data_IF_528586338177
#
_entry.id   IF_528586338177
#
_cell.length_a   1.000
_cell.length_b   1.000
_cell.length_c   1.000
_cell.angle_alpha   90.00
_cell.angle_beta   90.00
_cell.angle_gamma   90.00
#
_symmetry.space_group_name_H-M   'P 1'
#
loop_
_entity.id
_entity.type
_entity.pdbx_description
1 polymer ?
#
# COMPACT_ATOMS: atom_id res chain seq x y z
N UNK A 1 -1.74 44.90 -28.76
CA UNK A 1 -1.75 44.56 -30.46
C UNK A 1 -1.95 45.37 -30.95
N UNK A 2 -1.29 46.73 -30.72
CA UNK A 2 -1.61 48.23 -31.46
C UNK A 2 -1.07 48.07 -32.54
N UNK A 3 -1.13 48.74 -33.44
CA UNK A 3 -0.42 49.20 -35.23
C UNK A 3 0.28 47.77 -35.58
N UNK A 4 -0.56 46.61 -35.90
CA UNK A 4 -0.51 45.77 -36.85
C UNK A 4 -1.37 45.77 -37.62
N UNK A 5 -1.31 44.70 -38.93
CA UNK A 5 -1.67 45.20 -40.38
C UNK A 5 -3.32 43.72 -39.80
N UNK A 6 -4.00 43.82 -39.08
CA UNK A 6 -5.08 42.71 -38.21
C UNK A 6 -6.13 43.48 -39.18
N UNK A 7 -6.75 43.14 -40.43
CA UNK A 7 -7.39 43.71 -41.48
C UNK A 7 -8.71 43.36 -41.14
N UNK A 8 -9.17 41.80 -40.60
CA UNK A 8 -10.45 41.69 -40.39
C UNK A 8 -10.64 40.49 -39.13
N UNK A 9 -11.64 40.64 -38.43
CA UNK A 9 -12.41 39.78 -37.54
C UNK A 9 -12.69 38.39 -38.52
N UNK A 10 -12.40 38.13 -39.73
CA UNK A 10 -11.90 36.96 -40.64
C UNK A 10 -11.22 36.30 -40.45
N UNK A 11 -10.25 37.27 -39.94
CA UNK A 11 -8.33 36.62 -38.99
C UNK A 11 -8.69 36.22 -37.74
N UNK A 12 -9.92 36.16 -37.42
CA UNK A 12 -10.59 36.19 -35.77
C UNK A 12 -9.82 34.39 -35.60
N UNK A 13 -9.34 33.47 -36.40
CA UNK A 13 -8.94 32.40 -36.01
C UNK A 13 -7.97 32.26 -34.56
N UNK A 14 -7.03 33.59 -35.07
CA UNK A 14 -5.71 33.95 -34.02
C UNK A 14 -6.32 34.42 -32.86
N UNK A 15 -7.38 35.69 -32.79
CA UNK A 15 -7.65 35.76 -31.43
C UNK A 15 -8.89 34.98 -30.53
N UNK A 16 -9.28 33.72 -31.50
CA UNK A 16 -10.18 32.65 -31.26
C UNK A 16 -9.28 31.54 -30.33
N UNK A 17 -7.57 31.43 -30.94
CA UNK A 17 -6.71 31.34 -30.21
C UNK A 17 -6.45 31.60 -29.05
N UNK A 18 -6.57 32.67 -28.54
CA UNK A 18 -6.26 33.08 -27.05
C UNK A 18 -7.63 33.49 -26.22
N UNK A 19 -9.12 32.91 -26.89
CA UNK A 19 -10.32 33.50 -25.87
C UNK A 19 -10.24 32.96 -24.80
N UNK A 20 -9.53 31.55 -24.52
CA UNK A 20 -8.96 30.92 -23.09
C UNK A 20 -8.51 31.49 -22.08
N UNK A 21 -7.49 32.74 -23.00
CA UNK A 21 -6.46 33.66 -22.11
C UNK A 21 -7.68 34.45 -20.85
N UNK A 22 -7.50 34.73 -19.75
CA UNK A 22 -7.53 35.38 -18.60
C UNK A 22 -7.17 36.89 -19.13
N UNK A 23 -7.62 37.38 -20.50
CA UNK A 23 -7.33 39.18 -20.63
C UNK A 23 -8.18 40.01 -20.05
N UNK A 24 -7.90 41.10 -19.17
CA UNK A 24 -8.76 41.76 -18.33
C UNK A 24 -8.24 43.47 -19.49
N UNK A 25 -7.31 43.21 -20.05
CA UNK A 25 -7.03 44.63 -21.24
C UNK A 25 -6.57 44.39 -22.23
N UNK A 26 -7.34 45.09 -23.43
CA UNK A 26 -6.98 44.49 -24.98
C UNK A 26 -6.56 46.02 -25.63
N UNK A 27 -6.01 45.84 -26.71
CA UNK A 27 -5.52 47.12 -27.33
C UNK A 27 -4.88 46.87 -28.41
N UNK A 28 -6.16 46.79 -29.53
CA UNK A 28 -6.00 47.33 -30.68
C UNK A 28 -6.47 48.43 -31.91
N UNK A 29 -6.07 49.65 -31.04
CA UNK A 29 -5.91 50.96 -31.76
C UNK A 29 -4.62 50.81 -32.70
N UNK A 30 -5.11 51.36 -33.52
CA UNK A 30 -4.04 51.54 -35.02
C UNK A 30 -4.11 50.33 -36.06
N UNK A 31 -5.32 49.12 -35.83
CA UNK A 31 -5.48 48.10 -36.49
C UNK A 31 -6.55 48.51 -37.46
N UNK A 32 -6.18 48.11 -39.11
CA UNK A 32 -7.42 48.71 -39.87
C UNK A 32 -8.40 47.66 -40.02
N UNK A 33 -8.89 46.92 -38.83
CA UNK A 33 -9.94 46.35 -38.30
C UNK A 33 -10.81 47.20 -37.16
N UNK A 34 -10.61 48.19 -36.93
CA UNK A 34 -10.65 49.28 -35.84
C UNK A 34 -11.53 50.35 -36.86
N UNK A 35 -11.25 50.34 -38.08
CA UNK A 35 -12.52 51.01 -38.87
C UNK A 35 -13.29 50.86 -40.05
N UNK A 36 -13.39 49.52 -39.23
CA UNK A 36 -14.49 49.02 -40.15
C UNK A 36 -15.86 48.66 -39.26
N UNK A 37 -15.84 49.36 -38.46
CA UNK A 37 -17.10 49.15 -37.28
C UNK A 37 -17.60 50.96 -37.12
N UNK A 38 -18.83 51.16 -37.28
CA UNK A 38 -19.91 52.43 -37.46
C UNK A 38 -20.20 52.61 -36.04
N UNK A 39 -20.06 52.16 -35.19
CA UNK A 39 -20.19 52.69 -33.93
C UNK A 39 -19.23 52.06 -32.95
N UNK A 40 -18.69 52.50 -32.09
CA UNK A 40 -18.03 52.08 -30.67
C UNK A 40 -18.66 51.16 -30.15
N UNK A 41 -20.28 50.47 -30.10
CA UNK A 41 -21.01 49.40 -29.46
C UNK A 41 -21.03 48.37 -30.24
N UNK A 42 -20.67 48.44 -31.72
CA UNK A 42 -20.64 47.09 -32.40
C UNK A 42 -19.69 46.41 -32.10
N UNK A 43 -18.52 47.73 -32.40
CA UNK A 43 -16.74 47.01 -32.01
C UNK A 43 -16.65 46.48 -30.50
N UNK A 44 -16.87 46.97 -29.37
CA UNK A 44 -16.85 46.26 -28.48
C UNK A 44 -17.76 44.77 -28.15
N UNK A 45 -19.34 45.44 -28.77
CA UNK A 45 -19.86 43.50 -28.94
C UNK A 45 -19.12 42.39 -29.33
N UNK A 46 -18.35 42.61 -30.98
CA UNK A 46 -17.84 41.76 -31.43
C UNK A 46 -16.00 41.67 -30.40
N UNK A 47 -15.54 42.42 -29.85
CA UNK A 47 -14.87 42.03 -29.07
C UNK A 47 -14.94 41.15 -27.88
N UNK A 48 -16.14 41.59 -27.37
CA UNK A 48 -16.54 40.57 -25.85
C UNK A 48 -17.18 39.30 -26.71
N UNK A 49 -17.95 39.04 -27.57
CA UNK A 49 -17.96 37.96 -28.13
C UNK A 49 -16.83 36.26 -27.81
N UNK A 50 -15.31 37.23 -28.30
CA UNK A 50 -14.08 36.37 -28.09
C UNK A 50 -13.69 36.69 -26.58
N UNK A 51 -13.69 37.86 -26.22
CA UNK A 51 -13.15 37.93 -24.95
C UNK A 51 -14.16 38.42 -23.79
N UNK A 52 -15.10 37.81 -23.46
CA UNK A 52 -16.35 38.05 -22.29
C UNK A 52 -15.94 38.81 -20.92
N UNK A 53 -14.72 37.89 -20.40
CA UNK A 53 -14.59 38.61 -18.94
C UNK A 53 -13.61 40.04 -19.51
N UNK A 54 -13.32 40.74 -20.61
CA UNK A 54 -12.41 41.99 -20.70
C UNK A 54 -13.40 43.17 -20.21
N UNK A 55 -12.24 43.81 -19.47
CA UNK A 55 -12.87 44.72 -18.37
C UNK A 55 -12.51 46.11 -19.56
N UNK A 56 -11.28 46.21 -20.36
CA UNK A 56 -10.51 47.46 -20.60
C UNK A 56 -10.06 47.20 -22.33
N UNK A 57 -10.42 47.95 -23.07
CA UNK A 57 -10.25 48.40 -24.30
C UNK A 57 -9.74 49.56 -24.87
N UNK A 58 -8.91 49.52 -25.75
CA UNK A 58 -8.08 50.65 -26.03
C UNK A 58 -8.21 51.47 -25.47
N UNK A 59 -7.48 51.58 -24.02
CA UNK A 59 -7.24 52.29 -22.75
C UNK A 59 -8.87 52.52 -22.26
N UNK A 60 -9.77 52.49 -22.98
CA UNK A 60 -11.08 52.56 -22.34
C UNK A 60 -11.44 51.71 -21.54
N UNK A 61 -12.49 52.13 -20.10
CA UNK A 61 -12.97 50.71 -19.65
C UNK A 61 -14.40 50.66 -20.18
N UNK A 62 -14.49 49.60 -19.73
CA UNK A 62 -15.94 48.74 -20.59
C UNK A 62 -17.22 48.51 -19.40
N UNK A 63 -18.52 48.16 -19.77
CA UNK A 63 -19.21 48.22 -19.08
C UNK A 63 -19.10 46.76 -18.07
N UNK A 64 -19.03 45.98 -17.21
CA UNK A 64 -19.27 45.19 -16.48
C UNK A 64 -20.10 43.93 -17.30
N UNK A 65 -19.35 43.02 -17.82
CA UNK A 65 -19.53 41.84 -18.85
C UNK A 65 -20.80 41.25 -17.80
N UNK A 66 -21.76 40.58 -18.47
CA UNK A 66 -23.06 40.08 -17.73
C UNK A 66 -22.68 38.37 -17.51
N UNK A 67 -21.98 38.00 -16.41
CA UNK A 67 -21.63 36.44 -16.68
C UNK A 67 -22.56 35.99 -15.38
N UNK A 68 -23.46 34.85 -16.16
CA UNK A 68 -23.92 33.92 -15.05
C UNK A 68 -22.85 33.17 -14.63
N UNK A 69 -22.17 33.41 -13.30
CA UNK A 69 -21.52 32.91 -12.98
C UNK A 69 -21.79 30.98 -12.34
N UNK A 70 -21.77 30.12 -13.18
CA UNK A 70 -21.54 28.39 -12.90
C UNK A 70 -20.73 28.53 -12.60
N UNK A 71 -20.57 28.50 -11.08
CA UNK A 71 -19.84 28.47 -10.57
C UNK A 71 -19.00 26.57 -10.50
N UNK A 72 -17.71 27.38 -11.73
CA UNK A 72 -16.36 26.51 -11.96
C UNK A 72 -15.77 26.59 -10.60
N UNK A 73 -16.51 25.71 -9.25
CA UNK A 73 -15.50 25.67 -8.66
C UNK A 73 -14.77 24.62 -9.03
N UNK A 74 -13.55 24.66 -8.89
CA UNK A 74 -12.27 23.73 -9.28
C UNK A 74 -12.33 22.73 -8.30
N UNK A 75 -12.88 21.58 -8.41
CA UNK A 75 -13.22 20.74 -6.84
C UNK A 75 -12.21 20.60 -6.51
N UNK A 76 -12.37 21.02 -5.17
CA UNK A 76 -11.16 20.93 -4.40
C UNK A 76 -11.06 19.80 -3.61
N UNK A 77 -10.16 18.73 -4.21
CA UNK A 77 -10.04 17.34 -3.40
C UNK A 77 -9.28 17.63 -1.58
N UNK A 78 -10.39 16.83 -0.81
CA UNK A 78 -9.47 16.78 0.31
C UNK A 78 -7.92 16.58 0.30
N UNK A 79 -7.40 17.29 1.50
CA UNK A 79 -5.72 17.24 1.37
C UNK A 79 -5.64 14.97 1.77
N UNK A 80 -4.68 14.56 1.13
CA UNK A 80 -4.22 13.36 1.46
C UNK A 80 -3.85 13.36 3.20
N UNK A 81 -4.41 13.01 3.97
CA UNK A 81 -4.44 12.70 5.28
C UNK A 81 -3.59 11.03 5.11
N UNK A 82 -2.16 11.33 6.08
CA UNK A 82 -1.47 9.65 6.39
C UNK A 82 -2.39 8.60 7.55
N UNK A 83 -2.75 8.76 8.65
CA UNK A 83 -3.65 8.51 9.33
C UNK A 83 -4.97 8.91 9.67
N UNK A 84 -5.99 7.93 8.96
CA UNK A 84 -7.48 8.63 9.09
C UNK A 84 -8.07 7.76 10.46
N UNK A 85 -9.04 8.39 11.21
CA UNK A 85 -9.30 7.55 12.76
C UNK A 85 -10.08 8.82 12.99
N UNK A 86 -11.59 7.90 12.49
CA UNK A 86 -12.58 8.95 13.38
C UNK A 86 -12.53 9.14 14.87
N UNK A 87 -12.88 10.43 15.27
CA UNK A 87 -12.50 10.32 16.99
C UNK A 87 -12.95 9.59 18.01
N UNK A 88 -11.55 8.93 18.04
CA UNK A 88 -11.33 7.86 19.18
C UNK A 88 -10.06 6.94 19.49
N UNK A 89 -9.85 8.03 20.48
CA UNK A 89 -8.21 7.64 20.52
C UNK A 89 -7.87 6.76 20.93
N UNK A 90 -8.72 5.82 21.92
CA UNK A 90 -8.14 4.24 22.06
C UNK A 90 -8.41 3.40 20.89
N UNK A 91 -9.17 3.37 19.78
CA UNK A 91 -9.31 2.64 18.56
C UNK A 91 -7.73 3.19 18.14
N UNK A 92 -7.56 4.60 17.98
CA UNK A 92 -6.09 4.51 17.56
C UNK A 92 -4.70 4.29 17.72
N UNK A 93 -4.86 4.26 19.61
CA UNK A 93 -3.56 3.43 19.82
C UNK A 93 -3.60 2.39 19.45
N UNK A 94 -4.95 1.42 20.06
CA UNK A 94 -4.86 -0.31 19.36
C UNK A 94 -4.29 -0.78 18.24
N UNK A 95 -4.60 0.52 16.82
CA UNK A 95 -4.39 0.56 15.65
C UNK A 95 -3.09 0.30 15.85
N UNK A 96 -2.11 1.50 16.01
CA UNK A 96 -0.92 2.22 15.90
C UNK A 96 -0.08 0.78 17.13
N UNK A 97 -0.59 0.24 17.74
CA UNK A 97 0.32 -0.76 18.29
C UNK A 97 0.44 -1.77 17.51
N UNK A 98 -1.35 -2.11 16.99
CA UNK A 98 -1.52 -3.40 16.50
C UNK A 98 -0.06 -3.31 15.02
N UNK A 99 -0.41 -2.34 14.02
CA UNK A 99 0.99 -2.11 13.21
C UNK A 99 2.07 -2.46 13.65
N UNK A 100 2.70 -1.64 14.74
CA UNK A 100 4.27 -1.84 14.58
C UNK A 100 4.48 -3.18 15.59
N UNK A 101 3.73 -4.11 16.35
CA UNK A 101 3.75 -5.27 16.35
C UNK A 101 4.18 -6.49 15.40
N UNK A 102 2.73 -6.07 14.49
CA UNK A 102 2.63 -6.79 13.02
C UNK A 102 3.43 -7.07 12.37
N UNK A 103 4.04 -5.87 11.86
CA UNK A 103 5.00 -5.82 10.78
C UNK A 103 6.10 -5.95 11.35
N UNK A 104 6.89 -5.97 12.66
CA UNK A 104 8.24 -6.28 13.69
C UNK A 104 7.95 -7.75 13.56
N UNK A 105 6.97 -8.16 13.64
CA UNK A 105 7.45 -10.13 13.86
C UNK A 105 6.99 -10.34 12.13
N UNK A 106 6.40 -9.45 11.29
CA UNK A 106 6.21 -10.07 9.94
C UNK A 106 7.60 -9.99 9.07
N UNK A 107 8.44 -9.11 9.50
CA UNK A 107 9.98 -8.34 8.83
C UNK A 107 11.04 -9.24 9.50
N UNK A 108 10.61 -9.81 10.88
CA UNK A 108 11.62 -10.79 11.22
C UNK A 108 12.63 -12.17 10.73
N UNK A 109 11.90 -12.17 9.67
CA UNK A 109 12.48 -13.89 8.84
C UNK A 109 11.98 -14.47 9.54
N UNK A 110 11.00 -14.47 10.80
CA UNK A 110 10.20 -15.66 11.50
C UNK A 110 8.83 -15.19 11.51
N UNK A 111 8.01 -15.64 10.52
CA UNK A 111 6.53 -14.99 10.72
C UNK A 111 5.68 -15.97 11.76
N UNK A 112 6.24 -17.23 12.13
CA UNK A 112 5.29 -18.06 13.29
C UNK A 112 4.53 -17.78 14.50
N UNK A 113 4.88 -16.69 15.23
CA UNK A 113 4.52 -15.70 16.53
C UNK A 113 3.50 -15.06 15.62
N UNK A 114 2.94 -14.90 14.46
CA UNK A 114 2.01 -14.35 14.09
C UNK A 114 0.53 -15.09 14.04
N UNK A 115 0.88 -16.37 14.41
CA UNK A 115 -0.01 -17.81 14.46
C UNK A 115 -1.40 -17.10 15.62
N UNK A 116 -0.56 -16.83 17.07
CA UNK A 116 -1.32 -16.33 18.48
C UNK A 116 -2.66 -14.82 17.91
N UNK A 117 -1.77 -14.15 17.16
CA UNK A 117 -2.44 -13.23 16.35
C UNK A 117 -3.88 -13.28 15.41
N UNK A 118 -3.71 -14.78 15.08
CA UNK A 118 -5.08 -15.00 14.02
C UNK A 118 -6.12 -15.56 15.21
N UNK A 119 -7.46 -15.48 14.72
CA UNK A 119 -8.73 -15.97 15.33
C UNK A 119 -8.60 -17.72 14.51
N UNK A 120 -9.21 -18.53 15.89
CA UNK A 120 -9.35 -20.23 15.13
C UNK A 120 -9.50 -20.51 13.77
N UNK A 121 -10.66 -19.36 13.72
CA UNK A 121 -11.29 -18.96 12.29
C UNK A 121 -10.92 -18.13 11.36
N UNK A 122 -9.82 -17.75 11.18
CA UNK A 122 -9.69 -16.58 10.63
C UNK A 122 -9.94 -17.18 9.20
N UNK A 123 -10.07 -15.58 8.34
CA UNK A 123 -9.82 -15.69 6.62
C UNK A 123 -8.94 -14.70 6.01
N UNK A 124 -8.45 -15.36 5.24
CA UNK A 124 -7.01 -14.78 4.45
C UNK A 124 -7.60 -14.95 3.23
N UNK A 125 -7.00 -13.81 2.17
CA UNK A 125 -7.07 -13.61 0.60
C UNK A 125 -6.15 -12.80 0.19
N UNK A 126 -5.58 -13.21 -0.76
CA UNK A 126 -4.93 -12.49 -1.20
C UNK A 126 -4.99 -11.63 -2.98
N UNK A 127 -5.10 -10.75 -3.29
CA UNK A 127 -5.18 -10.40 -4.73
C UNK A 127 -3.81 -9.85 -5.13
N UNK A 128 -3.57 -10.12 -6.63
CA UNK A 128 -2.40 -9.27 -7.14
C UNK A 128 -3.02 -8.94 -8.53
N UNK A 129 -2.20 -8.12 -9.22
CA UNK A 129 -1.86 -7.21 -10.61
C UNK A 129 -1.04 -7.27 -10.77
N UNK A 130 0.26 -8.39 -10.37
CA UNK A 130 1.76 -8.83 -11.03
C UNK A 130 1.68 -9.53 -11.63
N UNK A 131 1.66 -9.02 -13.26
CA UNK A 131 1.88 -9.85 -14.26
C UNK A 131 3.19 -10.42 -15.12
N UNK A 132 4.14 -9.79 -14.45
CA UNK A 132 5.25 -9.82 -14.90
C UNK A 132 6.45 -9.30 -14.19
N UNK A 133 7.82 -9.78 -14.49
CA UNK A 133 9.12 -9.60 -13.53
C UNK A 133 9.07 -10.60 -12.68
N UNK A 134 10.17 -10.18 -11.97
CA UNK A 134 10.43 -11.39 -10.47
C UNK A 134 9.29 -11.91 -10.04
N UNK A 135 9.20 -13.55 -9.67
CA UNK A 135 7.67 -13.60 -8.67
C UNK A 135 6.39 -13.51 -8.96
N UNK A 136 6.37 -12.99 -10.43
CA UNK A 136 4.93 -12.70 -10.69
C UNK A 136 4.09 -14.09 -10.59
N UNK A 137 4.27 -15.46 -10.98
CA UNK A 137 3.30 -16.67 -11.21
C UNK A 137 3.22 -16.86 -9.53
N UNK A 138 4.37 -16.77 -8.43
CA UNK A 138 3.82 -17.02 -7.18
C UNK A 138 2.75 -16.26 -6.66
N UNK A 139 2.57 -15.04 -7.00
CA UNK A 139 1.79 -13.78 -6.66
C UNK A 139 0.27 -14.41 -7.82
N UNK A 140 0.22 -14.26 -8.70
CA UNK A 140 -0.86 -14.35 -9.44
C UNK A 140 -1.60 -16.04 -9.66
N UNK A 141 -0.82 -17.19 -9.04
CA UNK A 141 -1.54 -18.37 -8.89
C UNK A 141 -2.36 -18.40 -7.50
N UNK A 142 -1.76 -17.72 -6.67
CA UNK A 142 -2.50 -17.18 -4.90
C UNK A 142 -3.03 -16.52 -5.00
N UNK A 143 -3.64 -15.44 -5.98
CA UNK A 143 -4.20 -14.06 -6.63
C UNK A 143 -5.72 -14.24 -6.78
N UNK A 144 -6.81 -14.24 -5.88
CA UNK A 144 -8.31 -14.37 -5.77
C UNK A 144 -8.98 -13.50 -6.59
N UNK A 145 -9.02 -13.07 -7.09
CA UNK A 145 -9.99 -11.96 -8.05
C UNK A 145 -10.89 -12.65 -8.60
N UNK A 146 -12.01 -12.53 -7.70
CA UNK A 146 -13.42 -12.77 -8.67
C UNK A 146 -13.98 -12.81 -9.73
N UNK A 147 -13.32 -11.00 -10.17
CA UNK A 147 -13.56 -10.90 -11.73
C UNK A 147 -13.14 -11.89 -12.76
N UNK A 148 -11.61 -12.21 -12.57
CA UNK A 148 -10.98 -13.15 -13.26
C UNK A 148 -10.95 -14.90 -13.24
N UNK A 149 -11.10 -15.09 -11.68
CA UNK A 149 -11.60 -16.53 -11.32
C UNK A 149 -12.95 -17.06 -11.17
N UNK A 150 -12.91 -17.66 -12.28
CA UNK A 150 -14.66 -17.60 -12.47
C UNK A 150 -14.97 -19.29 -11.24
N UNK A 151 -13.71 -20.14 -12.04
CA UNK A 151 -13.82 -21.79 -10.72
C UNK A 151 -14.55 -21.32 -9.82
N UNK A 152 -15.78 -21.81 -9.09
CA UNK A 152 -15.89 -21.83 -7.86
C UNK A 152 -14.80 -22.52 -6.56
N UNK A 153 -14.80 -23.87 -7.35
CA UNK A 153 -13.55 -24.83 -6.69
C UNK A 153 -12.12 -24.03 -6.07
N UNK A 154 -12.14 -23.14 -7.17
CA UNK A 154 -10.46 -23.01 -7.01
C UNK A 154 -10.56 -21.17 -6.17
N UNK A 155 -12.13 -20.65 -6.12
CA UNK A 155 -12.68 -19.63 -5.43
C UNK A 155 -11.99 -20.03 -4.07
N UNK A 156 -12.56 -21.01 -3.81
CA UNK A 156 -13.00 -21.57 -2.67
C UNK A 156 -11.09 -22.01 -2.00
N UNK A 157 -10.68 -22.72 -2.84
CA UNK A 157 -9.03 -23.26 -2.12
C UNK A 157 -8.21 -21.67 -2.10
N UNK A 158 -8.62 -20.41 -2.96
CA UNK A 158 -7.96 -19.32 -2.57
C UNK A 158 -8.03 -18.51 -1.84
N UNK A 159 -9.09 -19.10 -0.55
CA UNK A 159 -9.68 -18.56 0.37
C UNK A 159 -9.44 -19.18 1.53
N UNK A 160 -8.16 -19.08 2.13
CA UNK A 160 -7.57 -19.60 3.33
C UNK A 160 -8.38 -19.71 4.50
N UNK A 161 -8.92 -20.53 4.96
CA UNK A 161 -9.51 -20.73 6.23
C UNK A 161 -9.02 -21.43 7.65
N UNK A 162 -9.17 -20.63 8.81
CA UNK A 162 -8.56 -21.04 10.02
C UNK A 162 -7.39 -20.71 10.20
N UNK A 163 -6.28 -19.74 11.44
CA UNK A 163 -5.25 -19.46 11.40
C UNK A 163 -4.19 -20.32 11.45
N UNK A 164 -4.04 -22.01 10.52
CA UNK A 164 -2.91 -21.98 10.38
C UNK A 164 -2.91 -22.43 8.91
N UNK A 165 -4.05 -22.24 7.87
CA UNK A 165 -3.74 -22.05 6.53
C UNK A 165 -3.49 -20.93 6.44
N UNK A 166 -3.63 -19.56 7.29
CA UNK A 166 -3.83 -18.30 6.95
C UNK A 166 -2.32 -18.22 7.27
N UNK A 167 -1.61 -18.63 8.26
CA UNK A 167 -0.01 -18.58 8.83
C UNK A 167 0.94 -19.14 7.65
N UNK A 168 0.39 -20.33 7.31
CA UNK A 168 1.03 -20.91 6.00
C UNK A 168 0.78 -20.24 5.12
N UNK A 169 0.04 -19.59 4.62
CA UNK A 169 -0.11 -18.68 3.31
C UNK A 169 0.92 -17.49 3.64
N UNK A 170 0.97 -17.09 4.29
CA UNK A 170 1.91 -15.60 4.95
C UNK A 170 3.15 -16.03 4.94
N UNK A 171 3.78 -17.48 5.41
CA UNK A 171 4.80 -17.49 5.30
C UNK A 171 5.42 -18.18 4.24
N UNK A 172 4.64 -18.46 3.19
CA UNK A 172 5.12 -18.65 2.18
C UNK A 172 5.67 -17.25 1.14
N UNK A 173 5.02 -16.72 1.43
CA UNK A 173 5.59 -15.37 0.99
C UNK A 173 6.72 -14.85 0.85
N UNK A 174 7.50 -14.00 0.21
CA UNK A 174 9.03 -14.00 -0.21
C UNK A 174 8.87 -13.00 1.26
N UNK A 175 10.49 -12.94 2.11
CA UNK A 175 10.90 -12.28 2.88
C UNK A 175 10.72 -11.06 2.73
N UNK A 176 10.29 -9.68 3.79
CA UNK A 176 9.81 -8.66 3.46
C UNK A 176 10.73 -7.85 4.47
N UNK A 177 10.88 -6.39 3.97
CA UNK A 177 11.38 -5.29 4.67
C UNK A 177 10.67 -4.08 4.31
N UNK A 178 9.37 -3.70 5.09
CA UNK A 178 8.18 -2.42 5.34
C UNK A 178 9.02 -0.95 5.20
N UNK A 179 8.87 -0.28 4.58
CA UNK A 179 9.02 1.13 4.64
C UNK A 179 7.90 2.06 5.47
N UNK A 180 8.07 1.89 6.94
CA UNK A 180 6.89 2.56 7.95
C UNK A 180 6.64 3.96 7.49
N UNK A 181 7.46 4.48 7.42
CA UNK A 181 7.78 5.90 6.57
C UNK A 181 6.87 6.17 5.88
N UNK A 182 6.59 5.02 4.34
CA UNK A 182 5.43 5.28 3.38
C UNK A 182 4.24 5.29 3.59
N UNK A 183 4.26 4.46 5.13
CA UNK A 183 2.65 3.90 5.76
C UNK A 183 2.10 4.51 5.88
N UNK A 184 0.31 4.81 5.14
CA UNK A 184 -1.35 5.22 5.24
C UNK A 184 -2.18 4.10 6.06
N UNK A 185 -2.54 4.80 7.25
CA UNK A 185 -3.49 4.33 7.79
C UNK A 185 -4.94 4.52 7.99
N UNK A 186 -6.07 3.67 7.48
CA UNK A 186 -7.56 4.22 7.67
C UNK A 186 -8.19 2.94 8.89
N UNK A 187 -8.83 3.90 9.64
CA UNK A 187 -9.46 2.99 10.64
C UNK A 187 -11.27 3.22 10.14
N UNK A 188 -11.35 2.45 9.46
CA UNK A 188 -12.55 2.85 8.93
C UNK A 188 -13.98 2.71 9.37
N UNK A 189 -14.41 1.78 10.73
CA UNK A 189 -15.00 1.13 11.09
C UNK A 189 -14.87 0.67 12.51
N UNK A 190 -15.25 1.30 13.40
CA UNK A 190 -14.72 0.85 14.61
C UNK A 190 -16.13 0.38 15.93
N UNK A 191 -16.42 -0.24 16.37
CA UNK A 191 -17.46 -0.73 17.54
C UNK A 191 -17.18 -1.58 18.61
N UNK A 192 -17.84 -1.88 19.35
CA UNK A 192 -17.47 -2.67 20.44
C UNK A 192 -16.94 -4.05 20.00
N UNK A 193 -17.69 -4.57 18.31
CA UNK A 193 -17.50 -5.89 18.26
C UNK A 193 -16.31 -5.83 17.56
N UNK A 194 -15.69 -5.31 17.14
CA UNK A 194 -15.09 -5.29 15.57
C UNK A 194 -14.29 -3.68 15.49
N UNK A 195 -13.12 -3.83 14.87
CA UNK A 195 -12.56 -3.00 14.02
C UNK A 195 -11.64 -2.80 13.00
N UNK A 196 -11.84 -2.35 11.72
CA UNK A 196 -11.72 -2.47 9.93
C UNK A 196 -9.89 -1.67 10.50
N UNK A 197 -8.93 -1.75 9.65
CA UNK A 197 -8.14 -1.33 9.82
C UNK A 197 -7.51 -1.50 8.14
N UNK A 198 -7.22 -0.42 7.48
CA UNK A 198 -6.46 -0.65 6.15
C UNK A 198 -5.21 -0.22 6.33
N UNK A 199 -4.32 -0.58 5.89
CA UNK A 199 -2.80 -0.13 5.98
C UNK A 199 -2.39 0.04 3.99
N UNK A 200 -1.93 0.98 3.44
CA UNK A 200 -0.97 0.99 2.55
C UNK A 200 -0.06 1.39 2.66
N UNK A 201 1.40 0.87 1.56
CA UNK A 201 2.45 1.41 2.00
C UNK A 201 3.29 0.51 1.28
N UNK A 202 4.65 0.93 1.06
CA UNK A 202 5.80 0.34 -0.12
C UNK A 202 6.75 -0.75 0.84
N UNK A 203 6.81 -1.41 0.45
CA UNK A 203 7.75 -3.35 1.14
C UNK A 203 9.37 -3.65 -0.40
N UNK A 204 10.45 -3.96 0.37
CA UNK A 204 11.23 -4.48 0.18
C UNK A 204 10.89 -6.22 -0.15
N UNK A 205 11.23 -6.97 -0.80
CA UNK A 205 11.47 -8.22 -1.21
C UNK A 205 12.56 -8.48 -0.99
N UNK A 206 13.41 -9.32 0.22
CA UNK A 206 14.42 -9.88 0.45
C UNK A 206 14.75 -11.51 -0.49
N UNK A 207 14.86 -11.04 -1.96
CA UNK A 207 15.19 -12.21 -2.56
C UNK A 207 16.85 -12.31 -2.21
N UNK A 208 17.53 -13.54 -2.33
CA UNK A 208 19.09 -13.49 -2.12
C UNK A 208 19.26 -13.12 -3.45
N UNK A 209 20.94 -12.56 -3.27
CA UNK A 209 21.98 -12.14 -4.17
C UNK A 209 21.99 -11.51 -5.55
N UNK A 210 20.56 -11.32 -6.31
CA UNK A 210 20.41 -10.56 -7.36
C UNK A 210 20.23 -8.98 -6.81
N UNK A 211 20.94 -8.67 -8.19
CA UNK A 211 21.81 -7.42 -7.82
C UNK A 211 20.52 -6.20 -8.04
N UNK A 212 19.07 -6.48 -7.60
CA UNK A 212 18.04 -5.57 -7.88
C UNK A 212 17.08 -5.75 -6.60
N UNK A 213 16.85 -4.50 -5.90
CA UNK A 213 16.32 -4.31 -5.17
C UNK A 213 14.57 -4.44 -5.63
N UNK A 214 13.63 -5.23 -5.13
CA UNK A 214 12.44 -5.52 -5.91
C UNK A 214 11.40 -4.72 -4.86
N UNK A 215 10.93 -3.90 -5.16
CA UNK A 215 9.84 -3.01 -4.06
C UNK A 215 8.35 -3.27 -4.66
N UNK A 216 7.83 -3.37 -3.76
CA UNK A 216 6.11 -3.57 -3.90
C UNK A 216 5.25 -2.64 -3.69
N UNK A 217 4.13 -2.10 -3.80
CA UNK A 217 2.88 -1.56 -3.19
C UNK A 217 2.50 -2.65 -2.72
N UNK A 218 1.36 -2.60 -1.10
CA UNK A 218 0.28 -3.52 -1.17
C UNK A 218 -0.76 -2.31 -0.41
N UNK A 219 -2.11 -2.98 -0.71
CA UNK A 219 -3.43 -2.46 0.52
C UNK A 219 -3.36 -3.46 1.29
N UNK A 220 -3.20 -3.90 1.92
CA UNK A 220 -4.05 -4.76 3.75
C UNK A 220 -5.00 -4.22 4.28
N UNK A 221 -5.85 -4.88 4.63
CA UNK A 221 -6.90 -4.72 5.28
C UNK A 221 -7.79 -5.84 6.54
N UNK A 222 -7.31 -5.55 7.52
CA UNK A 222 -7.64 -6.28 8.65
C UNK A 222 -9.26 -6.16 9.17
N UNK A 223 -9.89 -7.04 9.83
CA UNK A 223 -10.99 -6.99 10.56
C UNK A 223 -10.77 -7.88 11.96
N UNK A 224 -10.40 -6.59 12.92
CA UNK A 224 -10.07 -6.80 14.41
C UNK A 224 -10.49 -7.38 15.13
N UNK A 225 -11.08 -8.37 15.92
CA UNK A 225 -12.43 -8.62 17.21
C UNK A 225 -11.69 -8.74 18.52
N UNK A 226 -12.03 -8.30 19.22
CA UNK A 226 -11.52 -8.53 20.87
C UNK A 226 -12.00 -10.19 21.60
N UNK A 227 -11.09 -10.79 21.91
CA UNK A 227 -10.41 -12.12 22.32
C UNK A 227 -10.25 -11.66 23.64
N UNK A 228 -10.66 -12.37 24.48
CA UNK A 228 -10.20 -12.23 25.88
C UNK A 228 -10.04 -10.89 26.67
N UNK A 229 -8.57 -10.53 26.95
CA UNK A 229 -8.28 -9.13 27.30
C UNK A 229 -7.38 -8.83 26.18
N UNK A 230 -7.37 -9.23 24.86
CA UNK A 230 -6.63 -8.96 23.65
C UNK A 230 -7.70 -8.28 22.55
N UNK A 231 -7.11 -8.85 21.64
CA UNK A 231 -7.19 -8.81 20.23
C UNK A 231 -7.15 -9.65 19.26
N UNK A 232 -7.75 -10.03 18.75
CA UNK A 232 -7.18 -11.35 17.31
C UNK A 232 -7.87 -10.83 16.41
N UNK A 233 -6.94 -11.06 14.75
CA UNK A 233 -7.49 -10.38 13.42
C UNK A 233 -8.70 -12.18 12.90
N UNK A 234 -9.70 -11.75 12.36
CA UNK A 234 -10.49 -12.23 12.09
C UNK A 234 -10.99 -12.42 10.80
N UNK A 235 -10.48 -12.00 9.93
CA UNK A 235 -10.36 -11.56 8.39
C UNK A 235 -8.85 -10.82 7.93
N UNK A 236 -8.03 -11.40 7.28
CA UNK A 236 -7.47 -10.29 6.03
C UNK A 236 -7.80 -10.32 4.80
N UNK A 237 -7.55 -9.27 4.22
CA UNK A 237 -7.30 -9.02 2.79
C UNK A 237 -5.69 -8.36 2.41
N UNK A 238 -4.75 -9.10 1.61
CA UNK A 238 -3.65 -8.43 0.85
C UNK A 238 -3.80 -8.02 -0.25
N UNK A 239 -3.74 -7.14 -0.91
CA UNK A 239 -3.83 -6.83 -2.47
C UNK A 239 -2.14 -6.26 -2.56
N UNK A 240 -1.37 -6.65 -3.45
CA UNK A 240 0.04 -6.72 -3.71
C UNK A 240 0.05 -5.88 -5.21
N UNK A 241 0.56 -4.86 -5.13
CA UNK A 241 0.94 -4.68 -6.70
C UNK A 241 2.42 -4.01 -7.02
N UNK A 242 2.68 -3.39 -8.52
CA UNK A 242 3.81 -2.69 -8.55
C UNK A 242 4.45 -1.31 -7.66
N UNK A 243 5.32 -0.72 -6.92
CA UNK A 243 5.45 0.84 -6.94
C UNK A 243 5.33 1.18 -7.88
N UNK A 244 4.92 2.37 -8.20
CA UNK A 244 5.34 3.48 -9.13
C UNK A 244 6.56 3.92 -9.32
N UNK A 245 7.20 4.73 -10.33
CA UNK A 245 8.31 4.74 -10.38
C UNK A 245 8.63 6.41 -9.78
N UNK A 246 7.46 7.03 -9.32
CA UNK A 246 7.71 7.93 -8.16
C UNK A 246 8.02 7.81 -6.53
N UNK A 247 6.98 6.58 -6.33
CA UNK A 247 7.43 5.70 -4.66
C UNK A 247 8.91 5.22 -5.16
N UNK A 248 9.28 4.21 -6.10
CA UNK A 248 10.94 3.38 -5.99
C UNK A 248 11.57 4.55 -5.64
N UNK A 249 11.32 5.85 -6.89
CA UNK A 249 12.38 6.80 -6.54
C UNK A 249 12.67 7.45 -5.16
N UNK A 250 11.66 7.86 -4.26
CA UNK A 250 11.18 7.91 -3.05
C UNK A 250 11.55 7.63 -2.03
N UNK A 251 11.26 6.09 -2.27
CA UNK A 251 11.81 4.44 -0.87
C UNK A 251 13.44 4.90 -1.53
N UNK A 252 14.02 4.94 -2.56
CA UNK A 252 15.85 4.67 -3.05
C UNK A 252 15.86 6.05 -2.60
N UNK A 253 15.76 6.90 -2.65
CA UNK A 253 15.68 8.32 -1.71
C UNK A 253 16.25 8.88 -0.67
N UNK A 254 15.56 7.52 0.56
CA UNK A 254 15.37 8.01 1.87
C UNK A 254 17.14 7.47 2.67
N UNK A 255 17.31 8.56 2.98
CA UNK A 255 19.17 8.11 3.74
C UNK A 255 18.49 6.52 4.50
N UNK A 256 19.44 6.03 4.35
CA UNK A 256 19.40 4.60 5.23
C UNK A 256 19.07 4.90 6.66
N UNK A 257 17.98 5.10 7.27
CA UNK A 257 17.56 5.58 8.39
C UNK A 257 18.51 4.05 9.65
N UNK A 258 19.67 4.64 9.69
CA UNK A 258 19.69 3.96 11.75
C UNK A 258 18.69 4.03 12.36
N UNK A 259 18.49 2.59 12.79
CA UNK A 259 17.01 2.31 13.93
C UNK A 259 17.46 3.68 15.30
N UNK A 260 16.43 4.54 15.09
CA UNK A 260 15.59 4.52 16.32
C UNK A 260 15.49 6.03 16.71
N UNK A 261 13.90 6.50 16.94
CA UNK A 261 13.72 7.86 17.75
C UNK A 261 14.07 6.92 19.46
N UNK A 262 15.19 7.25 20.21
CA UNK A 262 14.96 7.39 21.45
C UNK A 262 14.86 8.52 21.94
N UNK A 263 13.66 9.09 22.49
CA UNK A 263 13.32 10.20 23.34
C UNK A 263 14.02 9.95 24.81
N UNK A 264 15.15 10.83 24.62
CA UNK A 264 15.29 10.59 26.10
C UNK A 264 14.69 10.73 27.44
N UNK A 265 15.09 9.89 28.67
CA UNK A 265 14.44 9.64 30.19
C UNK A 265 15.62 8.59 30.55
N UNK A 266 16.02 9.33 31.91
CA UNK A 266 17.32 8.65 32.71
C UNK A 266 17.14 7.41 33.41
N UNK A 267 18.03 6.76 33.33
CA UNK A 267 18.69 5.25 34.07
C UNK A 267 17.41 4.46 34.75
N UNK A 268 17.09 3.54 34.09
CA UNK A 268 17.45 1.91 35.51
C UNK A 268 17.94 1.19 34.34
N UNK A 269 18.90 0.31 34.57
CA UNK A 269 19.05 -1.10 34.31
C UNK A 269 18.90 -1.73 34.41
N UNK A 270 18.19 -2.94 33.83
CA UNK A 270 17.64 -4.06 34.18
C UNK A 270 17.73 -4.45 32.32
N UNK A 271 18.66 -5.56 32.42
CA UNK A 271 18.76 -6.81 31.08
C UNK A 271 17.26 -7.85 31.26
N UNK A 272 16.50 -7.81 30.49
CA UNK A 272 15.60 -9.00 29.87
C UNK A 272 15.99 -9.63 28.85
N UNK A 273 16.87 -10.60 28.79
CA UNK A 273 16.91 -11.78 27.82
C UNK A 273 15.28 -12.36 27.98
N UNK A 274 14.65 -11.88 26.67
CA UNK A 274 12.84 -12.92 26.36
C UNK A 274 13.53 -13.43 25.56
N UNK A 275 13.79 -15.16 25.78
CA UNK A 275 13.78 -16.42 25.29
C UNK A 275 11.98 -16.28 25.14
N UNK A 276 11.40 -16.07 24.02
CA UNK A 276 9.89 -16.43 23.69
C UNK A 276 9.88 -18.13 23.87
N UNK A 277 9.25 -18.28 24.96
CA UNK A 277 8.33 -19.58 25.20
C UNK A 277 7.33 -19.88 24.33
N UNK A 278 7.54 -20.73 23.21
CA UNK A 278 6.83 -21.83 22.44
C UNK A 278 6.19 -22.75 23.45
N UNK A 279 4.82 -22.49 23.15
CA UNK A 279 3.55 -23.69 23.92
C UNK A 279 3.94 -25.01 23.72
N UNK A 280 4.01 -26.01 24.71
CA UNK A 280 4.38 -27.21 24.34
C UNK A 280 3.08 -28.28 23.01
N UNK A 281 1.85 -27.44 23.08
CA UNK A 281 1.19 -27.86 22.14
C UNK A 281 2.31 -27.66 20.56
N UNK A 282 2.43 -26.55 20.36
CA UNK A 282 2.92 -25.98 19.45
C UNK A 282 4.08 -27.01 18.83
N UNK A 283 4.72 -27.20 19.74
CA UNK A 283 6.37 -27.82 19.65
C UNK A 283 6.09 -29.46 19.07
N UNK A 284 4.95 -29.95 19.78
CA UNK A 284 4.23 -31.53 19.52
C UNK A 284 3.61 -31.26 18.14
N UNK A 285 2.74 -30.61 18.01
CA UNK A 285 2.88 -30.54 16.47
C UNK A 285 4.03 -29.95 15.60
N UNK A 286 4.67 -29.64 15.68
CA UNK A 286 5.82 -29.26 14.55
C UNK A 286 6.60 -30.89 14.54
N UNK A 287 6.66 -31.31 15.75
CA UNK A 287 7.40 -32.23 15.52
C UNK A 287 6.57 -33.44 14.80
N UNK A 288 5.86 -33.68 14.86
CA UNK A 288 4.80 -34.42 14.29
C UNK A 288 4.55 -34.74 13.05
N UNK A 289 4.47 -32.86 12.59
CA UNK A 289 4.67 -32.41 10.95
C UNK A 289 6.09 -32.65 10.47
N UNK A 290 7.05 -32.46 11.38
CA UNK A 290 8.31 -32.67 10.72
C UNK A 290 8.68 -34.00 10.44
N UNK A 291 8.03 -35.24 11.26
CA UNK A 291 8.18 -36.59 11.46
C UNK A 291 7.80 -36.93 10.23
N UNK A 292 6.46 -36.68 9.62
CA UNK A 292 5.59 -36.88 8.43
C UNK A 292 6.26 -36.59 7.53
N UNK A 293 7.27 -35.37 7.35
CA UNK A 293 7.55 -35.06 6.05
C UNK A 293 9.13 -35.59 5.66
N UNK A 294 10.11 -35.62 7.13
CA UNK A 294 11.10 -35.96 6.65
C UNK A 294 11.54 -37.94 6.56
N UNK A 295 10.12 -38.34 7.48
CA UNK A 295 9.85 -40.12 7.72
C UNK A 295 11.10 -40.15 8.78
N UNK A 296 11.97 -39.19 9.39
CA UNK A 296 12.33 -39.39 10.74
C UNK A 296 11.13 -39.94 11.84
N UNK A 297 11.96 -40.51 13.01
CA UNK A 297 10.68 -40.95 14.17
C UNK A 297 10.81 -39.92 15.06
N UNK A 298 9.77 -39.43 15.62
CA UNK A 298 9.92 -38.16 16.58
C UNK A 298 10.75 -38.01 17.35
N UNK A 299 11.81 -38.76 18.16
CA UNK A 299 12.87 -38.07 18.93
C UNK A 299 13.55 -37.30 18.51
N UNK A 300 14.16 -38.14 16.81
CA UNK A 300 14.99 -37.22 15.63
C UNK A 300 14.11 -35.79 16.09
N UNK A 301 12.99 -35.53 15.27
CA UNK A 301 11.92 -34.68 14.82
C UNK A 301 12.28 -33.72 15.73
N UNK A 302 11.86 -34.28 16.90
CA UNK A 302 12.08 -32.65 18.27
C UNK A 302 12.96 -32.57 18.37
N UNK A 303 14.70 -33.43 18.16
CA UNK A 303 15.91 -32.50 18.29
C UNK A 303 16.28 -32.00 17.18
N UNK A 304 16.19 -32.04 16.69
CA UNK A 304 16.57 -31.28 15.16
C UNK A 304 15.59 -29.72 14.95
N UNK A 305 14.22 -30.04 15.44
CA UNK A 305 13.33 -28.73 16.05
C UNK A 305 14.36 -27.74 16.80
N UNK A 306 14.59 -28.51 18.38
CA UNK A 306 14.80 -27.97 19.21
C UNK A 306 16.37 -27.52 18.74
N UNK A 307 17.42 -28.29 18.25
CA UNK A 307 18.92 -27.62 17.51
C UNK A 307 18.53 -26.66 16.83
N UNK A 308 17.58 -25.87 16.09
CA UNK A 308 17.12 -24.89 15.44
C UNK A 308 16.58 -24.01 15.59
N UNK A 309 16.06 -23.92 17.03
CA UNK A 309 15.51 -22.96 17.87
C UNK A 309 13.88 -22.58 17.76
N UNK A 310 13.44 -24.18 17.10
CA UNK A 310 12.29 -24.09 16.67
C UNK A 310 12.14 -23.69 15.59
N UNK A 311 12.52 -23.14 14.65
CA UNK A 311 12.55 -22.89 13.21
C UNK A 311 11.76 -23.72 12.54
N UNK A 312 10.62 -24.56 11.93
CA UNK A 312 10.01 -25.42 11.35
C UNK A 312 11.05 -25.47 9.71
N UNK A 313 11.25 -24.06 9.19
CA UNK A 313 11.55 -24.10 7.35
C UNK A 313 13.44 -24.41 7.74
N UNK A 314 13.67 -24.08 8.61
CA UNK A 314 14.95 -24.54 9.20
C UNK A 314 15.81 -25.79 9.41
N UNK A 315 14.73 -26.39 10.05
CA UNK A 315 14.84 -27.67 10.62
C UNK A 315 14.55 -28.75 9.44
N UNK A 316 13.65 -28.13 8.41
CA UNK A 316 13.54 -28.99 6.92
C UNK A 316 14.85 -29.00 6.23
N UNK A 317 15.32 -27.75 5.78
CA UNK A 317 16.45 -27.50 5.63
C UNK A 317 18.23 -28.08 5.63
N UNK A 318 17.93 -28.39 7.31
CA UNK A 318 19.14 -28.87 8.20
C UNK A 318 18.58 -30.32 7.74
N UNK A 319 17.85 -31.04 7.98
CA UNK A 319 17.29 -32.53 7.30
C UNK A 319 17.69 -32.81 5.41
N UNK A 320 17.59 -32.20 4.94
CA UNK A 320 17.90 -32.06 3.57
C UNK A 320 19.41 -32.21 3.39
N UNK A 321 19.94 -31.16 4.13
CA UNK A 321 21.44 -31.05 3.71
C UNK A 321 21.65 -32.21 4.62
N UNK A 322 21.37 -32.84 5.91
CA UNK A 322 22.08 -33.63 6.31
C UNK A 322 22.02 -34.52 5.79
N UNK A 323 20.86 -35.12 5.09
CA UNK A 323 20.87 -35.99 4.12
C UNK A 323 21.17 -36.65 3.19
N UNK A 324 21.92 -35.59 2.20
CA UNK A 324 23.22 -35.26 1.09
C UNK A 324 24.02 -35.57 1.47
N UNK A 325 23.94 -35.26 2.75
CA UNK A 325 25.48 -35.53 3.28
C UNK A 325 25.71 -36.56 3.79
N UNK A 326 24.72 -37.45 4.23
CA UNK A 326 24.89 -38.94 4.31
C UNK A 326 25.13 -38.88 6.02
N UNK A 327 24.29 -37.24 6.89
CA UNK A 327 24.76 -37.34 8.44
C UNK A 327 24.36 -37.36 8.99
N UNK A 328 23.01 -38.22 8.23
CA UNK A 328 21.83 -38.65 9.16
C UNK A 328 21.63 -39.96 9.83
N UNK A 329 21.92 -40.48 11.19
CA UNK A 329 22.01 -41.90 11.45
C UNK A 329 20.52 -42.66 11.03
N UNK A 330 20.93 -44.33 11.27
CA UNK A 330 19.81 -44.69 10.28
C UNK A 330 18.97 -45.10 11.23
N UNK A 331 19.05 -45.23 12.62
CA UNK A 331 18.41 -44.97 14.13
C UNK A 331 17.42 -43.77 14.05
N UNK A 332 17.51 -42.79 12.88
CA UNK A 332 16.46 -41.55 13.54
C UNK A 332 15.38 -42.58 12.21
N UNK A 333 15.53 -43.36 11.45
CA UNK A 333 14.10 -43.84 10.77
C UNK A 333 13.46 -45.27 11.48
N UNK A 334 14.03 -45.87 12.73
CA UNK A 334 13.46 -46.35 13.23
C UNK A 334 11.94 -45.74 14.16
N UNK A 335 10.32 -46.57 13.53
CA UNK A 335 9.73 -45.92 13.93
C UNK A 335 9.11 -46.43 15.25
#
# INVERSE_FOLDING_TARGET
>A
MMKNVIQEFTHINFLNNLKNLPLEELRLEGNPLCSKYNSNEEYVSEVRKIFPKLLKLDEKPLPAPILFDVDDQKLKYPTNQVFVVNDNEQAKEIAKQFLELYFKVFDSGNRSPLLDAYHENALYSMTSNISQGPNYKQYITESRSLNRVSDLTKRRKLLKTGKISVLSSICELPPTEHDLNSFTMDVSFVTEAMMIITVTGLYKELIGKISKDIIRFFNRTWIIVPQGTGFCIANEELHITYASAQQEKKFMSQPAAVQSPSLAGPSSTVSVENQVLLSEEAKQHMTVELSAQTNMNIEWSFQCLQEVNWSFPTAVAAFHEASRLGKIPQEAFNK
#
